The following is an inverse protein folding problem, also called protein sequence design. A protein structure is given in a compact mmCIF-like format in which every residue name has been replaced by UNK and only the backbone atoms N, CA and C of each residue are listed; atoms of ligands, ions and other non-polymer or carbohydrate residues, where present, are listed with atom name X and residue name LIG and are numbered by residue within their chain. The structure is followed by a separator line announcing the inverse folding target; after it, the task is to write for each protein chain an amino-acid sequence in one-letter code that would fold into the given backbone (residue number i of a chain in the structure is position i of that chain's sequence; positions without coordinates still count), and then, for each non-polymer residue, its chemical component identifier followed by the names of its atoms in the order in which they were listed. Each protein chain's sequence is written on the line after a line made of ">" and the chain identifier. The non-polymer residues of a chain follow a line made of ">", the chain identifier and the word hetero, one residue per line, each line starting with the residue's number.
data_IF_092399261625
#
_entry.id   IF_092399261625
#
_cell.length_a   1.000
_cell.length_b   1.000
_cell.length_c   1.000
_cell.angle_alpha   90.00
_cell.angle_beta   90.00
_cell.angle_gamma   90.00
#
_symmetry.space_group_name_H-M   'P 1'
#
loop_
_entity.id
_entity.type
_entity.pdbx_description
1 polymer ?
#
# COMPACT_ATOMS: atom_id res chain seq x y z
N UNK A 1 -17.22 6.68 12.59
CA UNK A 1 -17.71 5.38 11.95
C UNK A 1 -17.05 4.41 13.14
N UNK A 2 -17.12 3.24 12.82
CA UNK A 2 -15.96 2.39 13.66
C UNK A 2 -15.35 1.68 11.95
N UNK A 3 -14.48 1.44 12.04
CA UNK A 3 -13.05 0.91 11.47
C UNK A 3 -12.20 0.14 11.38
N UNK A 4 -12.28 -1.30 10.87
CA UNK A 4 -11.32 -2.30 10.69
C UNK A 4 -10.24 -2.01 10.39
N UNK A 5 -8.88 -2.06 10.43
CA UNK A 5 -7.74 -1.74 9.72
C UNK A 5 -6.99 -3.13 9.87
N UNK A 6 -6.40 -3.86 9.39
CA UNK A 6 -5.69 -5.33 9.07
C UNK A 6 -4.21 -4.34 8.33
N UNK A 7 -3.19 -4.83 9.31
CA UNK A 7 -1.94 -4.38 8.79
C UNK A 7 -1.35 -3.04 9.62
N UNK A 8 -2.18 -2.42 10.36
CA UNK A 8 -2.42 -1.47 11.14
C UNK A 8 -1.08 -0.50 11.84
N UNK A 9 -0.41 -1.92 11.81
CA UNK A 9 1.69 -1.69 12.31
C UNK A 9 2.14 -1.68 11.20
N UNK A 10 1.62 -1.33 10.08
CA UNK A 10 2.31 -1.55 8.93
C UNK A 10 2.75 0.11 7.91
N UNK A 11 3.44 0.37 7.49
CA UNK A 11 3.76 1.82 6.95
C UNK A 11 2.32 2.52 6.42
N UNK A 12 1.69 2.10 5.89
CA UNK A 12 0.43 2.88 4.63
C UNK A 12 -0.68 2.56 6.49
N UNK A 13 -0.86 1.89 7.13
CA UNK A 13 -1.80 1.41 8.33
C UNK A 13 -1.61 2.28 9.35
N UNK A 14 -0.35 2.69 10.17
CA UNK A 14 -0.14 3.77 11.26
C UNK A 14 -0.98 5.05 10.38
N UNK A 15 0.00 5.54 9.47
CA UNK A 15 -0.67 6.89 8.99
C UNK A 15 -2.42 7.32 8.41
N UNK A 16 -3.02 5.55 8.02
CA UNK A 16 -4.42 5.74 8.17
C UNK A 16 -4.92 5.54 9.15
N UNK A 17 -4.18 4.61 10.18
CA UNK A 17 -5.11 4.54 11.55
C UNK A 17 -5.04 5.96 12.09
N UNK A 18 -4.06 7.15 12.00
CA UNK A 18 -3.71 8.33 12.62
C UNK A 18 -4.94 9.57 11.87
N UNK A 19 -5.24 9.58 10.41
CA UNK A 19 -5.86 10.13 9.90
C UNK A 19 -6.67 9.80 10.51
N UNK A 20 -7.74 9.15 10.07
CA UNK A 20 -9.03 8.25 10.45
C UNK A 20 -9.62 8.66 12.47
N UNK A 21 -8.40 8.60 12.88
CA UNK A 21 -8.32 8.59 14.49
C UNK A 21 -9.02 10.51 14.36
N UNK A 22 -8.06 11.12 14.51
CA UNK A 22 -7.69 12.30 13.99
C UNK A 22 -9.29 12.99 13.45
N UNK A 23 -9.79 12.43 12.50
CA UNK A 23 -11.31 12.80 12.00
C UNK A 23 -12.24 12.09 12.69
N UNK A 24 -11.88 11.62 14.10
CA UNK A 24 -13.02 11.35 15.19
C UNK A 24 -13.67 9.36 15.18
N UNK A 25 -12.91 9.25 13.91
CA UNK A 25 -13.37 7.69 13.71
C UNK A 25 -13.08 6.84 14.91
N UNK A 26 -13.91 5.50 14.87
CA UNK A 26 -13.19 4.52 16.17
C UNK A 26 -12.63 3.78 15.02
N UNK A 27 -11.43 3.14 15.36
CA UNK A 27 -10.30 2.62 14.30
C UNK A 27 -10.18 1.15 15.68
N UNK A 28 -10.08 -0.06 14.82
CA UNK A 28 -9.61 -1.14 15.36
C UNK A 28 -8.14 -1.56 14.68
N UNK A 29 -7.22 -1.68 14.85
CA UNK A 29 -6.12 -2.17 14.45
C UNK A 29 -6.13 -3.77 14.77
N UNK A 30 -5.66 -4.66 13.52
CA UNK A 30 -5.28 -5.61 12.90
C UNK A 30 -3.55 -5.73 12.53
N UNK A 31 -2.75 -6.57 13.05
CA UNK A 31 -1.44 -7.23 13.19
C UNK A 31 -1.27 -7.65 13.63
N UNK A 32 -0.45 -8.95 12.80
CA UNK A 32 1.03 -9.74 13.02
C UNK A 32 2.08 -9.37 14.04
N UNK A 33 2.18 -8.19 13.73
CA UNK A 33 3.78 -8.11 14.41
C UNK A 33 4.78 -9.41 13.67
N UNK A 34 4.76 -9.59 12.49
CA UNK A 34 5.88 -10.41 12.30
C UNK A 34 7.19 -10.15 11.95
N UNK A 35 8.03 -10.82 11.90
CA UNK A 35 9.52 -10.37 12.02
C UNK A 35 10.01 -10.15 10.40
N UNK A 36 9.41 -9.94 9.17
CA UNK A 36 9.91 -9.78 7.96
C UNK A 36 10.66 -8.45 7.77
N UNK A 37 10.72 -7.27 8.45
CA UNK A 37 11.49 -6.43 8.75
C UNK A 37 11.71 -5.90 10.34
N UNK A 38 12.32 -5.00 10.85
CA UNK A 38 12.11 -4.71 12.28
C UNK A 38 11.02 -4.39 12.85
N UNK A 39 10.89 -5.49 13.73
CA UNK A 39 9.62 -5.50 14.77
C UNK A 39 9.98 -4.20 15.57
N UNK A 40 10.87 -3.95 15.93
CA UNK A 40 11.15 -2.55 16.67
C UNK A 40 10.41 -1.03 16.06
N UNK A 41 10.49 -1.11 14.49
CA UNK A 41 9.36 -0.37 13.47
C UNK A 41 8.17 -0.63 13.99
N UNK A 42 7.62 -1.70 13.92
CA UNK A 42 6.35 -2.23 13.79
C UNK A 42 5.62 -1.36 15.69
N UNK A 43 6.96 -1.98 16.33
CA UNK A 43 5.84 -1.50 17.78
C UNK A 43 6.43 -0.29 18.04
N UNK A 44 6.95 0.56 17.64
CA UNK A 44 7.15 2.14 18.02
C UNK A 44 5.87 2.71 16.93
N UNK A 45 5.23 2.28 15.69
CA UNK A 45 4.10 2.72 14.99
C UNK A 45 3.09 2.47 16.01
N UNK A 46 2.75 1.38 16.55
CA UNK A 46 1.82 0.75 17.40
C UNK A 46 1.95 1.80 18.71
N UNK A 47 2.60 1.82 19.26
CA UNK A 47 2.62 2.64 20.95
C UNK A 47 2.44 4.09 20.23
N UNK A 48 2.34 5.05 19.09
CA UNK A 48 1.93 6.18 18.37
C UNK A 48 0.08 6.42 18.36
N UNK A 49 -0.04 4.80 17.61
CA UNK A 49 -1.27 4.59 17.46
C UNK A 49 -2.42 4.31 19.08
N UNK A 50 -1.62 3.21 20.53
CA UNK A 50 -2.05 3.45 21.41
C UNK A 50 -2.57 4.61 22.09
N UNK A 51 -2.12 5.53 22.03
CA UNK A 51 -1.97 6.89 22.38
C UNK A 51 -3.51 7.97 22.05
N UNK A 52 -4.19 6.96 21.56
CA UNK A 52 -5.63 7.39 21.16
C UNK A 52 -6.69 6.75 21.68
N UNK A 53 -7.63 7.53 22.15
CA UNK A 53 -8.70 6.99 23.11
C UNK A 53 -9.84 6.06 22.26
N UNK A 54 -9.50 6.13 21.22
CA UNK A 54 -10.53 5.42 20.20
C UNK A 54 -9.37 4.64 19.23
N UNK A 55 -8.70 4.37 19.77
CA UNK A 55 -7.78 2.95 19.08
C UNK A 55 -8.49 1.73 19.78
N UNK A 56 -7.89 0.84 19.21
CA UNK A 56 -8.02 -0.07 19.64
C UNK A 56 -7.04 -1.44 19.08
N UNK A 57 -6.94 -2.41 19.58
CA UNK A 57 -6.30 -3.65 19.08
C UNK A 57 -6.12 -5.33 19.04
N UNK A 58 -6.49 -5.63 18.04
CA UNK A 58 -5.47 -7.33 18.34
C UNK A 58 -4.62 -7.50 17.54
N UNK A 59 -3.34 -8.50 17.95
CA UNK A 59 -2.47 -9.07 17.90
C UNK A 59 -2.91 -10.24 17.09
N UNK A 60 -2.66 -10.83 15.78
CA UNK A 60 -3.36 -11.64 15.27
C UNK A 60 -2.86 -11.74 13.73
N UNK A 61 -2.38 -13.19 13.49
CA UNK A 61 -2.25 -13.34 11.50
C UNK A 61 -3.94 -13.55 11.18
N UNK A 62 -3.75 -12.80 9.60
CA UNK A 62 -5.25 -13.02 8.91
C UNK A 62 -5.73 -14.33 8.33
N UNK A 63 -4.02 -15.20 8.55
CA UNK A 63 -4.71 -16.90 8.14
C UNK A 63 -4.79 -17.11 9.24
N UNK A 64 -5.34 -16.52 10.45
CA UNK A 64 -5.98 -17.50 11.60
C UNK A 64 -7.46 -16.72 11.47
N UNK A 65 -8.47 -17.41 11.35
CA UNK A 65 -9.60 -17.14 10.76
C UNK A 65 -10.08 -17.11 12.11
N UNK A 66 -10.32 -17.62 12.94
CA UNK A 66 -10.45 -18.13 14.07
C UNK A 66 -10.44 -16.45 15.10
N UNK A 67 -9.00 -16.05 15.24
CA UNK A 67 -9.26 -14.86 15.93
C UNK A 67 -9.43 -13.72 15.07
N UNK A 68 -9.68 -13.51 13.73
CA UNK A 68 -9.82 -12.33 13.03
C UNK A 68 -11.15 -12.31 13.19
N UNK A 69 -12.38 -13.70 12.83
CA UNK A 69 -13.51 -13.83 12.63
C UNK A 69 -14.25 -12.89 14.43
N UNK A 70 -13.20 -13.37 15.71
CA UNK A 70 -13.59 -13.13 17.09
C UNK A 70 -13.34 -11.29 16.73
N UNK A 71 -12.29 -10.73 16.35
CA UNK A 71 -11.98 -9.93 16.55
C UNK A 71 -12.86 -8.99 15.77
N UNK A 72 -13.05 -9.18 14.55
CA UNK A 72 -14.59 -8.24 13.68
C UNK A 72 -15.94 -8.39 14.32
N UNK A 73 -16.23 -9.57 14.84
CA UNK A 73 -17.62 -9.94 15.27
C UNK A 73 -17.93 -9.14 16.60
N UNK A 74 -16.78 -8.89 17.11
CA UNK A 74 -16.71 -8.22 18.49
C UNK A 74 -16.70 -7.02 18.43
N UNK A 75 -16.19 -6.02 17.51
CA UNK A 75 -15.58 -4.84 17.33
C UNK A 75 -17.19 -4.02 16.44
N UNK A 76 -17.60 -5.07 15.53
CA UNK A 76 -18.54 -4.85 14.40
C UNK A 76 -18.79 -3.54 13.47
N UNK A 77 -17.75 -3.69 12.93
CA UNK A 77 -17.27 -2.19 11.73
C UNK A 77 -18.10 -2.28 10.88
N UNK A 78 -18.09 -0.98 10.37
CA UNK A 78 -19.21 -0.33 9.45
C UNK A 78 -18.08 -0.37 7.86
N UNK A 79 -16.85 -0.44 8.06
CA UNK A 79 -15.72 -0.18 7.04
C UNK A 79 -14.78 -1.89 7.18
N UNK A 80 -14.40 -2.15 6.90
CA UNK A 80 -12.90 -2.56 6.69
C UNK A 80 -12.38 -2.22 6.04
N UNK A 81 -10.68 -2.19 6.23
CA UNK A 81 -9.39 -2.12 4.97
C UNK A 81 -8.85 -2.74 5.35
N UNK A 82 -8.39 -3.48 4.41
CA UNK A 82 -7.29 -4.93 4.26
C UNK A 82 -5.94 -4.21 3.82
N UNK A 83 -4.82 -3.82 4.51
CA UNK A 83 -3.96 -3.40 4.07
C UNK A 83 -2.92 -4.49 4.28
N UNK A 84 -3.47 -5.41 5.52
CA UNK A 84 -1.96 -6.70 5.69
C UNK A 84 -1.76 -7.38 4.77
N UNK A 85 -0.48 -7.90 4.32
CA UNK A 85 -0.37 -8.42 3.07
C UNK A 85 1.37 -8.80 3.55
N UNK A 86 1.72 -9.89 2.91
CA UNK A 86 3.05 -10.16 2.60
C UNK A 86 3.54 -9.34 1.13
N UNK A 87 4.16 -8.56 1.62
CA UNK A 87 4.95 -7.61 0.01
C UNK A 87 6.19 -8.25 -0.14
N UNK A 88 6.74 -7.28 -1.02
CA UNK A 88 7.97 -7.46 -1.64
C UNK A 88 7.90 -8.33 -2.91
N UNK A 89 8.47 -7.90 -4.23
CA UNK A 89 8.43 -8.62 -5.59
C UNK A 89 9.48 -9.90 -5.19
N UNK A 90 10.84 -9.69 -4.41
CA UNK A 90 11.85 -10.26 -4.66
C UNK A 90 11.72 -11.34 -3.58
N UNK A 91 11.31 -11.14 -2.55
CA UNK A 91 10.88 -12.12 -1.41
C UNK A 91 10.13 -13.00 -1.77
N UNK A 92 9.04 -12.46 -2.53
CA UNK A 92 8.01 -14.15 -3.08
C UNK A 92 8.83 -14.85 -3.96
N UNK A 93 9.85 -14.77 -4.41
CA UNK A 93 10.39 -15.62 -4.97
C UNK A 93 11.36 -16.85 -4.48
N UNK A 94 11.89 -16.19 -3.00
CA UNK A 94 12.92 -16.67 -2.01
C UNK A 94 11.55 -17.21 -1.11
N UNK A 95 10.24 -17.27 -0.64
CA UNK A 95 9.50 -17.67 0.02
C UNK A 95 8.03 -17.37 -0.60
N UNK A 96 7.62 -18.28 -1.64
CA UNK A 96 6.53 -17.88 -1.43
C UNK A 96 5.71 -18.48 -0.80
N UNK A 97 5.50 -19.63 -0.40
CA UNK A 97 4.32 -20.43 0.20
C UNK A 97 3.31 -19.13 1.58
N UNK A 98 4.65 -18.30 1.86
CA UNK A 98 4.16 -16.86 2.80
C UNK A 98 3.25 -15.82 1.70
N UNK A 99 3.40 -15.67 1.14
CA UNK A 99 2.35 -14.93 -0.06
C UNK A 99 0.97 -15.36 -0.16
N UNK A 100 1.08 -17.00 -0.69
CA UNK A 100 -0.24 -17.78 -0.16
C UNK A 100 -0.80 -17.59 0.95
N UNK A 101 -0.18 -18.06 1.71
CA UNK A 101 -0.45 -17.66 3.43
C UNK A 101 -1.53 -16.47 3.26
N UNK A 102 -0.66 -15.53 3.86
CA UNK A 102 -1.03 -13.95 3.73
C UNK A 102 -1.82 -13.06 2.87
N UNK A 103 -1.69 -13.45 1.63
CA UNK A 103 -2.18 -12.76 0.70
C UNK A 103 -3.81 -13.06 -0.07
N UNK A 104 -3.24 -14.85 -0.18
CA UNK A 104 -4.59 -15.21 -1.05
C UNK A 104 -5.33 -15.89 0.66
N UNK A 105 -5.09 -16.73 1.62
CA UNK A 105 -6.07 -17.37 2.20
C UNK A 105 -6.13 -16.02 3.31
N UNK A 106 -5.32 -15.42 3.72
CA UNK A 106 -5.80 -13.83 4.97
C UNK A 106 -6.90 -13.17 3.86
N UNK A 107 -6.68 -13.03 2.91
CA UNK A 107 -8.02 -11.98 2.48
C UNK A 107 -8.72 -13.05 2.11
N UNK A 108 -9.04 -14.04 1.78
CA UNK A 108 -10.09 -15.13 2.22
C UNK A 108 -10.44 -14.83 3.38
N UNK A 109 -10.05 -15.06 4.28
CA UNK A 109 -11.02 -14.82 5.73
C UNK A 109 -11.08 -13.65 5.87
N UNK A 110 -10.67 -12.33 5.37
CA UNK A 110 -11.27 -11.03 5.54
C UNK A 110 -12.69 -11.41 4.31
N UNK A 111 -12.43 -11.75 3.65
CA UNK A 111 -13.69 -11.30 2.72
C UNK A 111 -14.90 -12.06 3.19
N UNK A 112 -15.01 -13.25 3.90
CA UNK A 112 -15.58 -14.39 4.75
C UNK A 112 -16.10 -13.62 5.81
N UNK A 113 -15.18 -12.90 6.77
CA UNK A 113 -15.38 -12.13 7.70
C UNK A 113 -16.63 -10.50 7.44
N UNK A 114 -16.30 -10.21 6.42
CA UNK A 114 -16.80 -8.70 5.97
C UNK A 114 -18.38 -9.03 5.89
N UNK A 115 -18.27 -10.39 4.80
CA UNK A 115 -19.70 -10.96 4.58
C UNK A 115 -20.22 -11.11 5.74
N UNK A 116 -19.93 -11.48 6.50
CA UNK A 116 -21.02 -12.38 7.90
C UNK A 116 -21.35 -11.23 8.67
N UNK A 117 -20.23 -10.12 8.63
CA UNK A 117 -20.45 -8.92 9.73
C UNK A 117 -21.38 -7.95 8.82
N UNK A 118 -21.58 -8.52 7.46
CA UNK A 118 -22.80 -7.00 6.62
C UNK A 118 -22.24 -5.83 6.81
N UNK A 119 -20.70 -5.77 6.49
CA UNK A 119 -19.81 -4.53 6.46
C UNK A 119 -20.55 -3.50 5.12
N UNK A 120 -20.55 -2.49 4.99
CA UNK A 120 -21.03 -1.17 4.47
C UNK A 120 -19.64 -1.18 3.35
N UNK A 121 -19.31 -1.67 3.83
CA UNK A 121 -17.51 -1.75 2.58
C UNK A 121 -16.14 -1.65 3.07
N UNK A 122 -15.77 -2.59 2.03
CA UNK A 122 -14.60 -3.42 2.51
C UNK A 122 -13.84 -2.62 1.07
N UNK A 123 -12.29 -2.52 1.59
CA UNK A 123 -11.84 -1.54 0.95
C UNK A 123 -10.07 -2.74 0.89
N UNK A 124 -10.19 -3.63 -0.58
CA UNK A 124 -8.62 -4.37 0.02
C UNK A 124 -7.11 -4.00 -0.87
N UNK A 125 -6.19 -3.43 -0.09
CA UNK A 125 -4.95 -3.53 -0.90
C UNK A 125 -4.91 -4.47 -2.12
N UNK A 126 -4.40 -3.90 -3.38
CA UNK A 126 -3.69 -4.06 -4.53
C UNK A 126 -2.36 -3.60 -4.53
N UNK A 127 -2.01 -3.95 -6.06
CA UNK A 127 -0.31 -3.12 -6.05
C UNK A 127 -0.77 -3.09 -7.65
N UNK A 128 0.26 -2.14 -7.81
CA UNK A 128 0.69 -1.67 -9.70
C UNK A 128 1.17 -2.84 -10.23
N UNK A 129 1.68 -3.67 -9.48
CA UNK A 129 2.53 -5.29 -9.42
C UNK A 129 1.45 -6.20 -10.86
N UNK A 130 0.35 -5.70 -10.39
CA UNK A 130 -0.69 -6.47 -10.84
C UNK A 130 -0.82 -6.20 -12.62
N UNK A 131 -0.28 -5.02 -13.46
CA UNK A 131 -0.22 -4.81 -14.64
C UNK A 131 1.12 -5.15 -14.92
N UNK A 132 1.60 -6.28 -14.12
CA UNK A 132 2.96 -7.12 -14.99
C UNK A 132 3.22 -6.78 -16.22
N UNK A 133 3.37 -7.75 -17.32
CA UNK A 133 3.58 -7.37 -18.66
C UNK A 133 3.33 -6.22 -19.39
N UNK A 134 2.34 -6.02 -18.99
CA UNK A 134 1.40 -4.56 -19.41
C UNK A 134 2.00 -3.22 -20.22
N UNK A 135 2.12 -2.91 -21.26
CA UNK A 135 3.26 -1.90 -21.82
C UNK A 135 2.40 -0.72 -22.25
N UNK A 136 0.55 -0.40 -22.18
CA UNK A 136 0.41 0.49 -21.63
C UNK A 136 0.61 1.52 -20.31
N UNK A 137 1.44 2.64 -20.76
CA UNK A 137 1.47 3.69 -19.37
C UNK A 137 0.89 5.12 -20.00
N UNK A 138 0.52 5.61 -19.56
CA UNK A 138 0.18 5.37 -18.03
C UNK A 138 -0.86 4.41 -17.75
N UNK A 139 -0.78 3.50 -16.75
CA UNK A 139 -1.72 1.93 -16.23
C UNK A 139 -2.96 2.90 -16.18
N UNK A 140 -4.21 2.30 -16.64
CA UNK A 140 -5.49 2.39 -16.47
C UNK A 140 -6.32 1.12 -15.75
N UNK A 141 -6.97 1.51 -15.01
CA UNK A 141 -7.97 0.71 -14.05
C UNK A 141 -9.01 -0.49 -15.13
N UNK A 142 -8.90 -0.20 -16.35
CA UNK A 142 -9.42 -1.17 -17.08
C UNK A 142 -8.32 -1.87 -18.36
N UNK A 143 -7.10 -1.48 -17.88
CA UNK A 143 -5.63 -2.02 -18.73
C UNK A 143 -5.88 -3.77 -18.25
N UNK A 144 -5.66 -4.47 -19.24
CA UNK A 144 -5.48 -5.82 -19.10
C UNK A 144 -4.22 -6.20 -18.20
N UNK A 145 -4.59 -6.67 -16.71
CA UNK A 145 -3.65 -7.18 -15.74
C UNK A 145 -3.97 -8.76 -15.51
N UNK A 146 -3.46 -9.75 -16.07
CA UNK A 146 -3.15 -11.12 -16.66
C UNK A 146 -2.03 -11.75 -16.82
N UNK A 147 -0.90 -11.24 -17.32
CA UNK A 147 0.50 -11.60 -17.27
C UNK A 147 1.48 -11.11 -15.98
N UNK A 148 1.37 -12.06 -15.02
CA UNK A 148 1.95 -11.39 -13.59
C UNK A 148 3.51 -11.78 -14.26
N UNK A 149 4.82 -10.79 -13.56
CA UNK A 149 6.05 -11.20 -13.43
C UNK A 149 6.62 -11.45 -12.54
N UNK A 150 5.24 -12.05 -11.33
CA UNK A 150 6.16 -12.43 -9.69
C UNK A 150 4.89 -13.20 -9.07
N UNK A 151 5.23 -13.68 -8.21
CA UNK A 151 4.40 -14.26 -7.31
C UNK A 151 3.54 -13.36 -6.57
N UNK A 152 4.36 -12.33 -6.05
CA UNK A 152 3.56 -11.20 -5.44
C UNK A 152 2.53 -10.58 -6.28
N UNK A 153 2.53 -10.67 -7.44
CA UNK A 153 1.73 -9.80 -8.48
C UNK A 153 0.54 -10.83 -8.63
N UNK A 154 0.84 -12.10 -8.76
CA UNK A 154 0.23 -13.23 -8.92
C UNK A 154 -1.37 -13.29 -7.61
N UNK A 155 -0.58 -13.39 -6.51
CA UNK A 155 -1.05 -13.29 -5.20
C UNK A 155 -1.92 -11.90 -5.07
N UNK A 156 -1.72 -10.63 -5.29
CA UNK A 156 -2.53 -9.88 -5.68
C UNK A 156 -3.76 -10.26 -6.93
N UNK A 157 -3.58 -10.18 -7.86
CA UNK A 157 -4.56 -10.62 -8.83
C UNK A 157 -5.47 -11.54 -8.49
N UNK A 158 -4.82 -12.70 -7.87
CA UNK A 158 -5.99 -13.66 -7.35
C UNK A 158 -7.15 -13.46 -6.85
N UNK A 159 -6.74 -12.12 -5.59
CA UNK A 159 -7.23 -11.73 -4.28
C UNK A 159 -8.49 -10.50 -5.04
N UNK A 160 -7.99 -9.65 -6.22
CA UNK A 160 -8.94 -9.16 -7.11
C UNK A 160 -10.00 -9.76 -7.80
N UNK A 161 -9.62 -11.01 -8.38
CA UNK A 161 -10.61 -11.50 -9.06
C UNK A 161 -11.33 -12.44 -7.61
N UNK A 162 -10.96 -12.89 -6.64
CA UNK A 162 -12.06 -13.31 -5.30
C UNK A 162 -12.83 -12.66 -4.96
N UNK A 163 -11.94 -11.13 -4.98
CA UNK A 163 -13.26 -10.25 -4.37
C UNK A 163 -14.16 -10.02 -5.42
N UNK A 164 -13.77 -9.82 -6.76
CA UNK A 164 -15.19 -9.68 -7.73
C UNK A 164 -16.23 -10.55 -7.31
N UNK A 165 -15.66 -12.20 -7.14
CA UNK A 165 -16.98 -12.93 -6.70
C UNK A 165 -17.39 -12.44 -6.12
N UNK A 166 -16.82 -12.67 -4.90
CA UNK A 166 -17.70 -12.54 -3.41
C UNK A 166 -18.63 -11.34 -3.88
N UNK A 167 -18.30 -10.45 -4.45
CA UNK A 167 -19.18 -9.22 -4.85
C UNK A 167 -20.10 -9.47 -5.44
N UNK A 168 -20.18 -10.05 -6.35
CA UNK A 168 -21.48 -10.54 -7.76
C UNK A 168 -21.93 -11.92 -6.57
N UNK A 169 -21.69 -12.82 -6.05
CA UNK A 169 -22.15 -13.29 -5.07
C UNK A 169 -23.06 -12.77 -4.07
N UNK A 170 -22.94 -12.19 -3.12
CA UNK A 170 -23.34 -11.36 -2.17
C UNK A 170 -23.49 -10.22 -2.20
N UNK A 171 -23.71 -9.81 -3.47
CA UNK A 171 -23.55 -8.14 -3.52
C UNK A 171 -22.56 -7.08 -2.09
N UNK A 172 -21.46 -7.74 -1.96
CA UNK A 172 -20.50 -6.85 -0.72
C UNK A 172 -19.99 -5.68 -1.50
N UNK A 173 -19.78 -4.84 -1.08
CA UNK A 173 -19.53 -3.90 -1.40
C UNK A 173 -17.70 -3.93 -1.83
N UNK A 174 -17.40 -3.75 -2.54
CA UNK A 174 -15.67 -4.17 -2.62
C UNK A 174 -14.77 -2.75 -3.45
N UNK A 175 -14.25 -2.45 -2.83
CA UNK A 175 -12.74 -1.07 -3.48
C UNK A 175 -11.62 -2.11 -3.51
N UNK A 176 -11.04 -2.38 -4.19
CA UNK A 176 -9.80 -2.71 -4.97
C UNK A 176 -8.82 -1.41 -5.41
N UNK A 177 -7.91 -1.55 -4.26
CA UNK A 177 -6.41 -0.37 -4.36
C UNK A 177 -5.82 -0.55 -4.78
N UNK A 178 -5.20 -0.12 -6.25
CA UNK A 178 -3.97 -0.54 -6.63
C UNK A 178 -2.93 0.63 -6.65
N UNK A 179 -2.41 0.37 -5.05
CA UNK A 179 -1.09 1.09 -4.82
C UNK A 179 0.17 1.08 -5.88
N UNK A 180 0.67 1.72 -6.26
CA UNK A 180 2.11 2.42 -6.77
C UNK A 180 3.17 2.14 -5.71
N UNK A 181 4.18 3.02 -6.02
CA UNK A 181 5.57 3.29 -4.88
C UNK A 181 5.21 4.44 -4.11
N UNK A 182 4.54 3.56 -2.68
CA UNK A 182 4.76 4.44 -1.73
C UNK A 182 5.49 4.89 -0.72
N UNK A 183 6.15 5.67 -0.28
CA UNK A 183 7.11 6.77 0.39
C UNK A 183 6.83 7.82 1.18
N UNK A 184 7.91 7.81 2.47
CA UNK A 184 7.91 8.76 3.43
C UNK A 184 8.53 8.10 5.11
N UNK A 185 8.08 8.95 5.55
CA UNK A 185 8.50 8.78 6.90
C UNK A 185 7.63 7.50 7.41
N UNK A 186 8.16 6.79 8.53
CA UNK A 186 8.02 5.83 8.65
C UNK A 186 7.83 4.69 7.98
N UNK A 187 8.21 4.56 6.65
CA UNK A 187 8.22 3.70 5.48
C UNK A 187 9.14 2.58 6.08
N UNK A 188 8.86 1.28 4.63
CA UNK A 188 9.42 0.33 5.21
C UNK A 188 11.20 -0.02 4.69
N UNK A 189 11.53 -0.72 5.47
CA UNK A 189 12.94 -0.72 5.81
C UNK A 189 13.53 -1.88 4.24
N UNK A 190 12.64 -2.36 3.93
CA UNK A 190 12.96 -3.36 2.09
C UNK A 190 12.90 -2.71 1.04
N UNK A 191 12.47 -1.78 1.27
CA UNK A 191 12.30 -0.60 -0.10
C UNK A 191 13.03 0.50 -0.46
N UNK A 192 13.36 0.59 -1.29
CA UNK A 192 14.78 1.07 -2.31
C UNK A 192 15.27 1.87 -1.29
N UNK A 193 14.48 3.63 -1.48
CA UNK A 193 14.75 4.75 -0.95
C UNK A 193 15.08 4.39 0.63
N UNK A 194 14.79 3.81 0.91
CA UNK A 194 15.60 3.40 2.80
C UNK A 194 16.71 2.69 2.87
N UNK A 195 16.93 1.52 2.13
CA UNK A 195 18.12 1.08 1.91
C UNK A 195 19.13 2.11 1.46
N UNK A 196 18.80 2.68 0.22
CA UNK A 196 19.75 3.77 -0.06
C UNK A 196 20.18 4.76 1.24
N UNK A 197 19.00 5.66 1.59
CA UNK A 197 19.35 6.18 2.90
C UNK A 197 20.28 5.59 4.00
N UNK A 198 20.34 4.13 4.41
CA UNK A 198 20.98 3.64 5.18
C UNK A 198 22.44 3.68 4.28
N UNK A 199 22.83 3.14 3.52
CA UNK A 199 23.72 2.79 3.16
C UNK A 199 24.74 3.51 2.49
N UNK A 200 23.92 4.70 2.05
CA UNK A 200 24.90 6.00 1.98
C UNK A 200 25.44 6.82 3.02
N UNK A 201 24.46 6.50 4.15
CA UNK A 201 24.84 7.05 5.65
C UNK A 201 25.96 6.35 6.41
N UNK A 202 26.30 5.03 5.68
CA UNK A 202 27.09 3.81 6.04
C UNK A 202 28.45 3.89 5.70
N UNK A 203 28.48 4.76 4.51
CA UNK A 203 29.20 4.73 3.61
C UNK A 203 29.61 3.29 2.61
N UNK A 204 28.23 2.51 2.84
CA UNK A 204 28.49 1.34 1.45
C UNK A 204 27.61 1.94 0.32
N UNK A 205 28.25 0.72 -0.48
CA UNK A 205 28.14 0.02 -1.60
C UNK A 205 26.61 0.49 -2.23
N UNK A 206 25.78 1.25 -2.55
CA UNK A 206 24.17 1.01 -3.24
C UNK A 206 24.02 0.27 -4.45
N UNK A 207 23.12 -0.93 -4.63
CA UNK A 207 23.00 -1.36 -6.03
C UNK A 207 21.89 -1.00 -6.39
N UNK A 208 22.21 -0.70 -7.90
CA UNK A 208 21.66 -0.06 -8.80
C UNK A 208 20.92 -0.82 -9.97
N UNK A 209 20.04 -0.98 -9.88
CA UNK A 209 19.61 -2.66 -10.51
C UNK A 209 19.20 -1.70 -11.80
N UNK A 210 19.40 -2.63 -13.28
CA UNK A 210 18.86 -1.89 -14.85
C UNK A 210 19.65 -0.76 -15.03
N UNK A 211 21.19 -1.15 -14.44
CA UNK A 211 22.04 0.05 -14.72
C UNK A 211 21.12 1.81 -14.22
N UNK A 212 20.87 1.58 -13.47
CA UNK A 212 20.13 2.74 -13.21
C UNK A 212 18.58 3.08 -14.26
N UNK A 213 18.26 2.87 -15.11
CA UNK A 213 17.33 3.24 -16.43
C UNK A 213 16.02 2.38 -15.76
N UNK A 214 15.32 3.31 -14.93
CA UNK A 214 14.27 2.66 -14.55
C UNK A 214 13.31 4.07 -14.02
N UNK A 215 12.16 4.10 -14.10
CA UNK A 215 10.93 4.83 -13.62
C UNK A 215 10.68 4.42 -12.36
N UNK A 216 9.61 5.43 -11.49
CA UNK A 216 8.75 4.88 -10.83
C UNK A 216 7.62 6.16 -10.63
N UNK A 217 6.22 5.71 -10.75
CA UNK A 217 5.63 6.84 -9.94
C UNK A 217 5.59 6.67 -8.04
N UNK A 218 6.04 7.59 -7.52
CA UNK A 218 6.19 7.82 -6.60
C UNK A 218 5.41 8.50 -5.74
N UNK A 219 4.68 7.97 -4.54
CA UNK A 219 3.62 8.52 -3.89
C UNK A 219 3.55 8.58 -2.53
N UNK A 220 3.43 10.47 -2.34
CA UNK A 220 4.05 10.56 -0.57
C UNK A 220 2.74 9.92 0.25
N UNK A 221 2.95 9.36 1.59
CA UNK A 221 2.18 8.37 1.86
C UNK A 221 1.19 9.39 2.89
N UNK A 222 1.06 10.55 2.87
CA UNK A 222 -0.05 11.71 3.48
C UNK A 222 -0.78 11.64 2.15
N UNK A 223 -0.39 11.93 1.06
CA UNK A 223 -1.51 11.64 -0.13
C UNK A 223 -1.66 10.75 -0.62
N UNK A 224 -1.73 9.20 -0.27
CA UNK A 224 -2.01 7.81 -0.22
C UNK A 224 -3.19 7.98 0.65
N UNK A 225 -2.91 8.05 1.83
CA UNK A 225 -4.00 8.59 3.08
C UNK A 225 -4.98 9.38 2.75
N UNK A 226 -5.17 10.01 2.07
CA UNK A 226 -6.23 11.20 1.69
C UNK A 226 -6.66 10.60 0.57
N UNK A 227 -6.39 9.73 -0.32
CA UNK A 227 -7.15 9.09 -1.37
C UNK A 227 -7.92 8.15 -0.62
N UNK A 228 -7.32 7.28 0.13
CA UNK A 228 -7.89 6.18 0.80
C UNK A 228 -9.07 6.96 1.86
N UNK A 229 -8.96 7.94 2.63
CA UNK A 229 -9.97 8.67 3.40
C UNK A 229 -11.05 9.27 2.44
N UNK A 230 -11.02 9.71 1.34
CA UNK A 230 -12.32 10.43 0.95
C UNK A 230 -12.60 9.16 0.26
N UNK A 231 -12.24 7.54 0.02
CA UNK A 231 -12.51 6.42 -0.71
C UNK A 231 -14.12 5.97 0.16
N UNK A 232 -13.86 6.35 1.73
CA UNK A 232 -14.67 5.97 2.70
C UNK A 232 -16.32 6.03 2.69
N UNK A 233 -16.84 6.57 2.17
CA UNK A 233 -17.90 7.27 2.05
C UNK A 233 -18.62 7.32 -0.04
N UNK A 234 -17.73 6.21 -0.56
CA UNK A 234 -17.55 5.93 -1.62
C UNK A 234 -18.10 4.98 -2.35
N UNK A 235 -18.93 4.06 -2.03
CA UNK A 235 -19.08 2.93 -1.52
C UNK A 235 -19.86 2.85 -3.21
N UNK A 236 -18.70 1.62 -3.81
CA UNK A 236 -19.37 1.00 -5.49
C UNK A 236 -20.97 0.51 -5.40
N UNK A 237 -21.80 0.70 -6.48
CA UNK A 237 -22.97 0.28 -6.23
C UNK A 237 -23.34 0.32 -7.89
N UNK A 238 -24.29 -0.69 -8.08
CA UNK A 238 -25.20 -1.33 -9.60
C UNK A 238 -25.63 -0.23 -10.42
N UNK A 239 -26.58 0.82 -8.71
CA UNK A 239 -27.49 2.10 -9.03
C UNK A 239 -26.69 2.96 -9.06
N UNK A 240 -25.54 3.30 -9.90
CA UNK A 240 -25.16 4.31 -9.95
C UNK A 240 -25.82 5.59 -10.92
N UNK A 241 -26.38 6.65 -10.31
CA UNK A 241 -27.21 7.35 -10.81
C UNK A 241 -26.45 7.97 -12.53
N UNK A 242 -25.04 8.34 -12.31
CA UNK A 242 -23.60 8.85 -13.15
C UNK A 242 -23.08 7.71 -13.63
N UNK A 243 -22.89 7.57 -14.87
CA UNK A 243 -22.10 6.63 -15.86
C UNK A 243 -20.71 7.79 -15.99
N UNK A 244 -19.80 7.09 -15.24
CA UNK A 244 -18.30 7.63 -15.49
C UNK A 244 -17.67 7.09 -16.75
N UNK A 245 -16.97 7.73 -17.85
CA UNK A 245 -16.25 6.87 -18.72
C UNK A 245 -15.15 6.36 -18.36
N UNK A 246 -14.59 5.29 -18.85
CA UNK A 246 -13.53 4.30 -18.44
C UNK A 246 -13.95 4.06 -17.34
N UNK A 247 -14.83 3.48 -16.00
CA UNK A 247 -15.10 3.59 -14.77
C UNK A 247 -14.93 1.76 -15.00
N UNK A 248 -14.27 1.24 -13.89
CA UNK A 248 -13.71 0.10 -13.83
C UNK A 248 -14.83 -0.38 -12.80
N UNK A 249 -15.99 0.05 -12.75
CA UNK A 249 -17.39 -0.53 -11.73
C UNK A 249 -17.63 -1.76 -12.67
N UNK A 250 -17.48 -3.07 -11.89
CA UNK A 250 -18.25 -4.34 -12.81
C UNK A 250 -19.89 -3.93 -13.08
N UNK A 251 -20.03 -4.10 -14.12
CA UNK A 251 -21.50 -4.12 -14.61
C UNK A 251 -22.20 -5.27 -14.13
N UNK A 252 -22.05 -6.39 -13.19
CA UNK A 252 -22.31 -7.22 -12.54
C UNK A 252 -22.13 -7.56 -11.19
N UNK A 253 -21.61 -6.26 -10.50
CA UNK A 253 -21.01 -6.42 -9.26
C UNK A 253 -21.06 -5.21 -8.56
N UNK A 254 -21.14 -4.51 -7.32
CA UNK A 254 -20.98 -3.34 -6.23
C UNK A 254 -19.19 -3.56 -6.12
N UNK A 255 -18.87 -3.98 -7.36
CA UNK A 255 -17.04 -3.69 -7.18
C UNK A 255 -16.53 -2.66 -7.88
N UNK A 256 -15.29 -1.83 -7.75
CA UNK A 256 -14.46 -1.55 -8.08
C UNK A 256 -13.37 -1.45 -8.19
N UNK A 257 -12.56 -1.12 -9.19
CA UNK A 257 -10.45 -0.86 -9.55
C UNK A 257 -10.37 0.85 -9.32
N UNK A 258 -9.54 0.73 -8.53
CA UNK A 258 -9.05 1.95 -8.37
C UNK A 258 -7.35 1.84 -8.21
N UNK A 259 -6.58 2.71 -8.74
CA UNK A 259 -5.49 3.60 -9.17
C UNK A 259 -4.75 4.68 -7.94
N UNK A 260 -4.15 4.35 -7.11
CA UNK A 260 -3.60 5.43 -6.15
C UNK A 260 -2.33 5.12 -6.43
N UNK A 261 -1.80 6.67 -6.97
CA UNK A 261 -0.31 6.98 -7.30
C UNK A 261 -0.56 8.43 -7.35
N UNK A 262 0.98 9.19 -7.96
CA UNK A 262 1.18 10.41 -8.02
C UNK A 262 0.97 10.87 -9.34
N UNK A 263 0.76 10.18 -10.64
CA UNK A 263 0.72 10.48 -11.93
C UNK A 263 2.41 11.18 -12.56
N UNK A 264 3.05 11.03 -11.89
CA UNK A 264 4.30 11.80 -12.04
C UNK A 264 5.60 10.52 -12.22
N UNK A 265 6.38 10.80 -13.45
CA UNK A 265 7.33 9.41 -13.80
C UNK A 265 8.71 10.11 -12.34
N UNK A 266 9.18 9.38 -11.92
CA UNK A 266 10.32 10.18 -10.85
C UNK A 266 11.88 9.17 -11.97
N UNK A 267 12.82 9.33 -12.25
CA UNK A 267 14.18 8.40 -12.78
C UNK A 267 14.54 7.98 -11.48
N UNK A 268 15.14 7.12 -11.14
CA UNK A 268 15.74 5.96 -10.25
C UNK A 268 17.01 7.08 -9.70
N UNK A 269 17.43 7.43 -10.88
CA UNK A 269 19.06 8.16 -10.57
C UNK A 269 18.62 9.86 -9.91
N UNK A 270 18.12 10.15 -10.56
CA UNK A 270 17.41 12.20 -10.09
C UNK A 270 17.27 11.32 -8.58
N UNK A 271 16.29 10.19 -8.33
CA UNK A 271 15.72 10.12 -7.00
C UNK A 271 16.89 9.90 -6.04
N UNK A 272 17.93 9.03 -6.43
CA UNK A 272 19.24 8.85 -5.73
C UNK A 272 20.46 10.36 -5.50
N UNK A 273 21.02 11.19 -6.71
CA UNK A 273 20.82 12.32 -6.62
C UNK A 273 19.98 13.43 -5.74
N UNK A 274 18.81 13.11 -5.30
CA UNK A 274 18.53 14.04 -4.63
C UNK A 274 18.20 13.37 -3.49
N UNK A 275 18.85 11.98 -2.93
CA UNK A 275 19.10 11.42 -1.47
C UNK A 275 20.29 12.16 -1.35
N UNK A 276 21.49 11.83 -2.21
CA UNK A 276 22.72 12.23 -1.95
C UNK A 276 22.65 13.99 -1.66
N UNK A 277 22.45 14.89 -2.54
CA UNK A 277 22.04 16.42 -1.96
C UNK A 277 22.01 16.37 -0.77
N UNK A 278 20.81 15.78 -0.12
CA UNK A 278 20.27 16.29 1.03
C UNK A 278 20.51 15.78 2.45
N UNK A 279 21.67 14.76 1.97
CA UNK A 279 21.86 13.99 3.17
C UNK A 279 23.91 14.40 2.96
N UNK A 280 23.83 15.20 1.75
CA UNK A 280 25.48 15.67 1.79
C UNK A 280 26.60 14.95 1.78
N UNK A 281 26.26 13.92 0.82
CA UNK A 281 27.16 12.77 0.88
C UNK A 281 26.83 12.08 -0.48
N UNK A 282 27.81 11.95 -1.34
CA UNK A 282 27.97 11.25 -2.77
C UNK A 282 27.34 9.47 -2.70
N UNK A 283 26.71 8.50 -2.63
CA UNK A 283 26.78 7.45 -2.73
C UNK A 283 27.87 6.65 -3.59
N UNK A 284 28.55 5.60 -3.29
CA UNK A 284 29.27 4.63 -3.50
C UNK A 284 28.28 3.62 -4.45
N UNK A 285 28.33 4.14 -6.20
CA UNK A 285 27.26 3.13 -6.78
C UNK A 285 27.60 1.48 -7.46
N UNK A 286 26.91 1.08 -7.38
CA UNK A 286 27.23 -0.44 -8.06
C UNK A 286 26.00 -0.79 -8.74
N UNK A 287 26.67 -0.78 -9.87
CA UNK A 287 25.39 -1.27 -11.08
C UNK A 287 25.05 -2.41 -11.59
N UNK A 288 23.90 -2.70 -11.36
CA UNK A 288 23.66 -4.22 -11.57
C UNK A 288 22.84 -4.67 -13.01
N UNK A 289 22.54 -5.45 -13.30
CA UNK A 289 21.60 -5.98 -14.26
C UNK A 289 20.51 -5.84 -13.65
N UNK A 290 19.26 -5.96 -14.67
CA UNK A 290 17.98 -6.13 -14.49
C UNK A 290 17.49 -6.98 -13.48
N UNK A 291 16.70 -7.02 -12.59
CA UNK A 291 15.96 -8.33 -11.31
C UNK A 291 15.18 -8.67 -12.17
N UNK A 292 14.53 -10.38 -11.95
CA UNK A 292 13.97 -11.50 -12.19
C UNK A 292 12.43 -10.50 -11.32
N UNK A 293 11.70 -10.25 -12.32
CA UNK A 293 10.43 -10.03 -11.88
C UNK A 293 9.54 -8.29 -11.48
N UNK A 294 11.11 -7.47 -12.08
CA UNK A 294 10.95 -6.33 -12.04
C UNK A 294 10.90 -5.86 -13.18
N UNK A 295 9.97 -4.11 -13.15
CA UNK A 295 9.53 -3.76 -14.39
C UNK A 295 10.41 -2.16 -14.53
N UNK A 296 10.54 -1.89 -15.55
CA UNK A 296 11.35 -0.47 -16.29
C UNK A 296 10.44 0.29 -15.80
N UNK A 297 9.47 0.55 -15.67
CA UNK A 297 8.42 1.76 -15.55
C UNK A 297 7.23 1.03 -14.54
N UNK A 298 6.63 2.34 -13.90
CA UNK A 298 5.69 2.17 -13.87
C UNK A 298 4.79 3.24 -13.58
N UNK A 299 3.92 3.98 -13.98
CA UNK A 299 2.98 5.31 -14.00
C UNK A 299 1.49 4.94 -14.01
N UNK A 300 0.86 5.59 -13.03
CA UNK A 300 -0.40 5.64 -12.82
C UNK A 300 -1.43 6.53 -13.17
N UNK A 301 -2.23 6.49 -13.94
CA UNK A 301 -3.51 7.07 -15.07
C UNK A 301 -4.65 7.00 -13.19
N UNK A 302 -4.33 8.18 -12.41
CA UNK A 302 -5.74 8.67 -11.53
C UNK A 302 -7.00 9.45 -11.64
N UNK A 303 -7.18 9.37 -13.03
CA UNK A 303 -8.32 10.23 -13.14
C UNK A 303 -9.67 9.63 -12.62
N UNK A 304 -9.99 8.12 -12.53
CA UNK A 304 -11.02 7.69 -12.41
C UNK A 304 -10.95 8.24 -10.75
N UNK A 305 -10.25 7.89 -9.67
CA UNK A 305 -9.98 8.50 -8.30
C UNK A 305 -10.59 9.59 -8.49
N UNK A 306 -9.75 10.37 -8.89
CA UNK A 306 -10.16 12.20 -9.72
C UNK A 306 -11.39 12.31 -9.54
N UNK A 307 -11.88 11.39 -10.34
CA UNK A 307 -13.39 12.22 -10.92
C UNK A 307 -14.33 11.63 -9.31
N UNK A 308 -13.81 10.66 -9.11
CA UNK A 308 -14.86 10.23 -7.89
C UNK A 308 -14.94 10.57 -6.71
N UNK A 309 -13.63 11.22 -6.53
CA UNK A 309 -13.61 11.19 -4.94
C UNK A 309 -12.83 13.20 -5.01
N UNK A 310 -12.14 13.66 -6.15
CA UNK A 310 -11.36 14.64 -6.18
C UNK A 310 -10.05 14.96 -5.57
N UNK A 311 -9.46 13.35 -5.75
CA UNK A 311 -8.04 13.09 -5.30
C UNK A 311 -7.00 14.03 -6.06
N UNK A 312 -5.87 14.77 -5.54
CA UNK A 312 -5.65 15.31 -6.25
C UNK A 312 -3.81 15.29 -5.38
N UNK A 313 -2.71 14.04 -6.07
CA UNK A 313 -1.24 14.07 -5.06
C UNK A 313 -0.90 15.70 -5.35
N UNK A 314 -0.28 16.15 -4.03
CA UNK A 314 0.14 17.57 -4.10
C UNK A 314 1.89 17.92 -3.52
N UNK A 315 2.31 16.39 -3.09
CA UNK A 315 3.65 16.04 -2.75
C UNK A 315 4.54 15.89 -4.36
N UNK A 316 5.26 16.82 -3.89
CA UNK A 316 6.65 16.06 -5.03
C UNK A 316 7.62 15.79 -4.29
N UNK A 317 8.58 14.54 -4.82
CA UNK A 317 9.17 14.11 -4.49
C UNK A 317 10.21 14.22 -3.60
N UNK A 318 10.69 15.41 -4.27
CA UNK A 318 11.73 16.24 -2.82
C UNK A 318 11.53 16.64 -1.95
N UNK A 319 10.32 17.41 -1.23
CA UNK A 319 9.23 17.59 -0.42
C UNK A 319 9.12 16.31 -0.18
N UNK A 320 8.59 15.18 -0.37
CA UNK A 320 8.76 13.97 0.50
C UNK A 320 10.10 13.34 1.03
N UNK A 321 11.07 13.15 0.08
CA UNK A 321 12.37 12.92 0.45
C UNK A 321 12.54 13.49 1.69
N UNK A 322 12.81 14.98 1.32
CA UNK A 322 13.39 15.73 2.82
C UNK A 322 12.38 15.01 3.96
N UNK A 323 10.89 15.42 3.92
CA UNK A 323 10.38 14.74 5.45
C UNK A 323 10.81 13.75 5.60
N UNK A 324 10.63 12.20 4.62
CA UNK A 324 11.70 10.80 4.99
C UNK A 324 12.49 11.24 5.75
N UNK A 325 13.66 12.31 5.33
CA UNK A 325 15.26 12.04 5.91
C UNK A 325 15.18 12.38 7.41
N UNK A 326 14.32 14.12 6.99
CA UNK A 326 14.08 14.50 8.86
C UNK A 326 13.47 13.46 9.81
N UNK A 327 12.45 12.09 9.47
CA UNK A 327 11.93 11.33 10.43
C UNK A 327 13.13 10.32 10.36
N UNK A 328 13.74 10.02 9.38
CA UNK A 328 14.98 8.91 9.23
C UNK A 328 15.98 9.36 10.55
N UNK A 329 16.37 10.81 10.22
CA UNK A 329 17.66 11.02 11.17
C UNK A 329 17.37 11.22 12.33
N UNK A 330 15.99 11.60 12.96
CA UNK A 330 15.32 11.77 14.59
C UNK A 330 14.82 10.13 15.13
N UNK A 331 14.30 9.64 14.14
CA UNK A 331 14.17 7.98 14.33
C UNK A 331 15.44 7.38 15.50
N UNK A 332 16.33 7.39 14.06
CA UNK A 332 17.99 7.03 14.06
C UNK A 332 19.06 7.14 15.04
N UNK A 333 18.45 8.75 15.67
CA UNK A 333 19.33 9.18 16.74
C UNK A 333 20.71 9.98 15.85
N UNK A 334 20.65 10.27 14.33
CA UNK A 334 21.64 10.41 13.86
C UNK A 334 21.98 11.69 13.79
N UNK A 335 22.98 12.23 14.12
CA UNK A 335 23.62 13.46 14.73
C UNK A 335 24.20 14.19 13.34
N UNK A 336 23.60 15.21 13.07
CA UNK A 336 23.39 16.19 11.98
C UNK A 336 24.25 15.88 11.05
N UNK A 337 23.10 16.02 9.49
CA UNK A 337 23.59 16.71 8.50
C UNK A 337 22.50 17.64 8.42
N UNK A 338 23.59 19.07 7.72
CA UNK A 338 22.55 19.89 7.74
C UNK A 338 21.04 19.69 5.94
N UNK A 339 20.14 19.67 6.80
CA UNK A 339 19.04 19.30 5.58
C UNK A 339 18.30 20.47 5.31
#
# INVERSE_FOLDING_TARGET
>A
MKIFITGSSGFIGLHLSQKLLNNGHIVHGFDSMNNYYDVKLKKSRYQILKNFKKFSFTKGKVENQKILNKSILRFKPKVIIHLAAQAGVRYSIKKPRTYIDSNIIGTYNIIESAKKSKVKHLLIASSSSVYGANKNIPFKEVDKADTQLSIYAATKKSTESLAHSYSSLWKLPITILRFFTVYGPWGRPDMAYFKFTKKILARKKIDIYNKGKMYRDYTYIDDIVDGINKLLNKTPSLYQKKKIKNDSLSPVAPFRILNIGNTRKVYLLDFINTLEKMIGLKAKKNYMPMQKGDVKMTLSNTSLLKKITGYNPKTNYQKGIKLFLKWYMQYYKIKKIKI
#
